data_IF_647197416129
#
_entry.id   IF_647197416129
#
_cell.length_a   1.000
_cell.length_b   1.000
_cell.length_c   1.000
_cell.angle_alpha   90.00
_cell.angle_beta   90.00
_cell.angle_gamma   90.00
#
_symmetry.space_group_name_H-M   'P 1'
#
loop_
_entity.id
_entity.type
_entity.pdbx_description
1 polymer ?
#
# COMPACT_ATOMS: atom_id res chain seq x y z
N UNK A 1 -11.48 10.78 -11.35
CA UNK A 1 -11.67 10.14 -12.07
C UNK A 1 -11.51 8.15 -12.10
N UNK A 2 -12.00 7.80 -11.14
CA UNK A 2 -11.84 6.45 -11.38
C UNK A 2 -13.18 5.36 -11.12
N UNK A 3 -14.65 6.40 -11.39
CA UNK A 3 -15.09 5.09 -11.37
C UNK A 3 -16.10 4.65 -12.86
N UNK A 4 -15.54 5.54 -14.23
CA UNK A 4 -16.06 5.30 -15.65
C UNK A 4 -14.71 4.33 -16.06
N UNK A 5 -13.92 3.75 -16.01
CA UNK A 5 -12.78 2.95 -16.67
C UNK A 5 -12.81 1.77 -16.13
N UNK A 6 -13.70 0.95 -14.33
CA UNK A 6 -14.14 -0.12 -14.55
C UNK A 6 -15.01 -0.81 -15.14
N UNK A 7 -16.09 -0.31 -15.34
CA UNK A 7 -17.58 -0.72 -16.18
C UNK A 7 -16.66 -1.48 -17.52
N UNK A 8 -15.83 -1.04 -17.94
CA UNK A 8 -15.65 -1.44 -19.57
C UNK A 8 -14.78 -2.40 -20.25
N UNK A 9 -14.30 -2.88 -18.80
CA UNK A 9 -12.56 -3.88 -18.69
C UNK A 9 -13.49 -4.78 -18.01
N UNK A 10 -13.95 -5.17 -16.97
CA UNK A 10 -13.60 -6.27 -15.72
C UNK A 10 -14.86 -6.80 -15.97
N UNK A 11 -14.94 -8.41 -15.80
CA UNK A 11 -15.90 -9.22 -15.72
C UNK A 11 -15.48 -9.48 -14.34
N UNK A 12 -14.86 -8.79 -13.25
CA UNK A 12 -15.02 -9.58 -12.02
C UNK A 12 -14.83 -8.04 -11.30
N UNK A 13 -15.95 -7.22 -11.50
CA UNK A 13 -15.98 -5.68 -11.01
C UNK A 13 -15.84 -5.51 -9.15
N UNK A 14 -15.80 -6.56 -8.67
CA UNK A 14 -15.98 -6.62 -6.94
C UNK A 14 -13.91 -6.92 -6.41
N UNK A 15 -13.27 -7.35 -7.23
CA UNK A 15 -11.71 -8.00 -7.29
C UNK A 15 -11.42 -6.45 -7.79
N UNK A 16 -11.55 -5.40 -8.46
CA UNK A 16 -11.07 -4.01 -8.56
C UNK A 16 -12.09 -3.01 -7.65
N UNK A 17 -12.63 -3.11 -6.88
CA UNK A 17 -13.27 -2.41 -5.89
C UNK A 17 -12.58 -2.75 -4.41
N UNK A 18 -12.30 -3.96 -4.40
CA UNK A 18 -11.45 -4.38 -3.05
C UNK A 18 -9.85 -4.40 -3.17
N UNK A 19 -9.38 -3.79 -4.45
CA UNK A 19 -8.11 -3.10 -4.85
C UNK A 19 -8.21 -1.44 -4.39
N UNK A 20 -8.91 -1.13 -5.13
CA UNK A 20 -9.21 0.24 -4.49
C UNK A 20 -9.62 1.18 -3.35
N UNK A 21 -10.45 0.46 -2.32
CA UNK A 21 -10.79 -0.15 -0.96
C UNK A 21 -9.40 -0.58 0.04
N UNK A 22 -8.60 -1.44 -0.46
CA UNK A 22 -7.40 -2.12 -0.11
C UNK A 22 -6.38 -1.21 -0.23
N UNK A 23 -5.95 -0.20 -1.06
CA UNK A 23 -5.29 0.62 -1.37
C UNK A 23 -5.69 2.07 -0.67
N UNK A 24 -7.08 2.65 -0.03
CA UNK A 24 -7.68 3.79 0.68
C UNK A 24 -7.41 3.32 2.11
N UNK A 25 -7.80 2.04 2.44
CA UNK A 25 -7.68 1.42 3.79
C UNK A 25 -5.78 1.44 4.34
N UNK A 26 -4.87 1.38 3.04
CA UNK A 26 -3.77 1.18 4.05
C UNK A 26 -3.20 2.54 4.29
N UNK A 27 -1.87 2.33 5.55
CA UNK A 27 -1.63 3.15 6.17
C UNK A 27 -0.40 3.77 5.35
N UNK A 28 -0.31 5.02 5.73
CA UNK A 28 0.79 5.52 4.71
C UNK A 28 2.08 5.65 5.29
N UNK A 29 3.18 5.08 4.43
CA UNK A 29 4.54 5.03 4.59
C UNK A 29 5.00 5.13 6.20
N UNK A 30 5.38 6.07 6.39
CA UNK A 30 5.56 6.56 8.40
C UNK A 30 5.22 5.78 8.95
N UNK A 31 3.45 5.41 9.08
CA UNK A 31 2.63 4.68 9.72
C UNK A 31 3.58 3.62 10.00
N UNK A 32 3.30 3.23 8.50
CA UNK A 32 3.48 1.32 8.11
C UNK A 32 4.91 1.11 8.76
N UNK A 33 5.70 2.03 8.31
CA UNK A 33 7.69 1.78 8.95
C UNK A 33 7.12 2.00 10.52
N UNK A 34 6.03 2.65 11.09
CA UNK A 34 6.40 2.84 12.73
C UNK A 34 5.54 1.50 12.95
N UNK A 35 4.67 0.89 12.36
CA UNK A 35 4.47 -0.48 12.71
C UNK A 35 5.34 -1.91 12.75
N UNK A 36 6.51 -1.68 11.37
CA UNK A 36 7.04 -2.74 11.21
C UNK A 36 8.02 -2.85 12.91
N UNK A 37 8.46 -1.42 12.97
CA UNK A 37 9.12 -0.88 14.20
C UNK A 37 8.69 -1.78 15.37
N UNK A 38 7.37 -1.55 15.93
CA UNK A 38 6.81 -1.96 16.73
C UNK A 38 6.66 -3.64 17.02
N UNK A 39 6.73 -4.66 15.63
CA UNK A 39 6.69 -5.72 15.48
C UNK A 39 8.03 -6.50 15.61
N UNK A 40 8.80 -5.41 16.31
CA UNK A 40 10.32 -5.69 16.53
C UNK A 40 11.43 -5.70 15.53
N UNK A 41 11.04 -5.27 14.87
CA UNK A 41 12.28 -5.07 13.34
C UNK A 41 13.12 -3.93 13.64
N UNK A 42 14.14 -4.03 13.52
CA UNK A 42 15.50 -2.43 13.83
C UNK A 42 16.09 -1.88 11.91
N UNK A 43 16.37 -0.99 12.23
CA UNK A 43 16.94 -0.32 11.21
C UNK A 43 16.00 -0.51 9.74
N UNK A 44 14.95 0.04 10.17
CA UNK A 44 13.64 -0.07 9.21
C UNK A 44 14.35 1.23 8.16
N UNK A 45 13.81 0.79 7.02
CA UNK A 45 13.60 1.94 5.74
C UNK A 45 12.46 2.02 5.07
N UNK A 46 12.17 2.85 4.35
CA UNK A 46 10.83 3.25 3.50
C UNK A 46 11.51 3.87 2.33
N UNK A 47 11.43 3.36 1.19
CA UNK A 47 11.83 4.19 -0.13
C UNK A 47 10.63 4.24 -1.05
N UNK A 48 10.57 5.30 -1.02
CA UNK A 48 9.08 5.99 -2.31
C UNK A 48 9.50 6.35 -3.47
N UNK A 49 8.69 5.63 -4.33
CA UNK A 49 9.35 5.39 -5.65
C UNK A 49 7.87 5.64 -6.45
N UNK A 50 7.56 6.28 -7.86
CA UNK A 50 6.51 6.11 -8.74
C UNK A 50 5.82 7.51 -7.82
N UNK A 51 6.72 8.59 -7.81
CA UNK A 51 6.34 9.82 -6.92
C UNK A 51 5.15 10.04 -5.81
N UNK A 52 5.30 8.84 -5.29
CA UNK A 52 4.76 8.56 -3.50
C UNK A 52 3.65 7.92 -3.93
N UNK A 53 2.85 7.04 -4.98
CA UNK A 53 2.34 5.66 -5.20
C UNK A 53 2.89 4.59 -4.72
N UNK A 54 3.73 4.17 -4.42
CA UNK A 54 4.35 2.86 -3.61
C UNK A 54 5.53 3.27 -2.95
N UNK A 55 5.36 2.67 -1.57
CA UNK A 55 6.86 2.33 -0.57
C UNK A 55 7.11 1.41 -0.75
N UNK A 56 8.14 0.97 -0.68
CA UNK A 56 9.32 -0.36 -0.29
C UNK A 56 9.87 -0.30 1.00
N UNK A 57 9.61 -1.33 1.67
CA UNK A 57 10.05 -1.22 3.09
C UNK A 57 10.81 -2.34 3.23
N UNK A 58 11.71 -2.03 4.28
CA UNK A 58 12.80 -2.84 5.07
C UNK A 58 13.39 -3.12 6.36
N UNK A 59 13.85 -4.21 6.77
CA UNK A 59 14.34 -4.13 8.33
C UNK A 59 14.54 -5.51 8.62
N UNK A 60 15.31 -5.26 9.34
CA UNK A 60 16.07 -6.45 10.12
C UNK A 60 15.66 -6.98 11.39
N UNK A 61 15.10 -8.47 11.44
CA UNK A 61 15.05 -9.12 12.50
C UNK A 61 16.30 -9.80 13.18
N UNK A 62 16.89 -9.23 14.47
CA UNK A 62 18.29 -9.65 15.10
C UNK A 62 17.22 -11.03 16.12
#
# INVERSE_FOLDING_TARGET
IMPRMGQAIAGDADSYRYLAESIRKFPRAAEFESMIRAAGFVNTKAEIILGGAVAIHSGWKI
#
